data_IF_065854117074
#
_entry.id   IF_065854117074
#
_cell.length_a   1.000
_cell.length_b   1.000
_cell.length_c   1.000
_cell.angle_alpha   90.00
_cell.angle_beta   90.00
_cell.angle_gamma   90.00
#
_symmetry.space_group_name_H-M   'P 1'
#
loop_
_entity.id
_entity.type
_entity.pdbx_description
1 polymer ?
#
# COMPACT_ATOMS: atom_id res chain seq x y z
N UNK A 1 -8.60 -3.91 27.36
CA UNK A 1 -9.52 -2.96 26.80
C UNK A 1 -9.14 -2.26 25.31
N UNK A 2 -9.33 -1.46 24.54
CA UNK A 2 -9.40 -0.70 23.66
C UNK A 2 -8.26 0.21 23.60
N UNK A 3 -7.36 0.96 23.10
CA UNK A 3 -6.66 1.75 23.39
C UNK A 3 -7.59 3.12 23.04
N UNK A 4 -7.63 4.45 23.96
CA UNK A 4 -8.29 5.85 23.85
C UNK A 4 -7.84 6.02 22.36
N UNK A 5 -7.29 6.07 22.29
CA UNK A 5 -6.43 6.61 20.84
C UNK A 5 -5.99 5.53 20.13
N UNK A 6 -6.04 4.87 19.18
CA UNK A 6 -5.23 3.52 18.23
C UNK A 6 -4.73 4.81 16.90
N UNK A 7 -3.93 3.98 17.02
CA UNK A 7 -2.72 4.68 15.84
C UNK A 7 -2.80 3.65 14.55
N UNK A 8 -2.99 4.46 13.19
CA UNK A 8 -3.03 3.60 12.23
C UNK A 8 -1.65 4.38 11.30
N UNK A 9 -0.61 3.47 10.73
CA UNK A 9 0.20 4.30 9.61
C UNK A 9 -0.51 3.05 8.04
N UNK A 10 -0.80 4.53 7.29
CA UNK A 10 -1.45 4.17 6.01
C UNK A 10 0.09 4.58 5.00
N UNK A 11 0.95 3.42 4.17
CA UNK A 11 1.50 4.04 3.29
C UNK A 11 0.84 3.65 1.55
N UNK A 12 0.87 4.66 0.47
CA UNK A 12 0.25 4.76 -0.52
C UNK A 12 -0.97 5.18 -0.40
N UNK A 13 -0.94 6.46 0.81
CA UNK A 13 -2.76 6.59 1.06
C UNK A 13 -2.49 8.07 0.32
N UNK A 14 -2.14 8.64 -0.50
CA UNK A 14 -2.54 10.16 -1.18
C UNK A 14 -4.13 9.75 -1.75
N UNK A 15 -4.33 8.34 -2.47
CA UNK A 15 -5.53 7.88 -3.13
C UNK A 15 -5.86 6.65 -3.20
N UNK A 16 -6.61 6.12 -4.01
CA UNK A 16 -7.21 5.25 -4.00
C UNK A 16 -7.66 4.41 -2.45
N UNK A 17 -6.85 3.00 -2.82
CA UNK A 17 -7.08 1.90 -1.50
C UNK A 17 -6.58 2.70 -0.28
N UNK A 18 -5.26 2.95 -0.65
CA UNK A 18 -5.09 3.85 0.71
C UNK A 18 -5.61 4.44 1.45
N UNK A 19 -6.24 5.88 0.59
CA UNK A 19 -6.88 7.06 0.84
C UNK A 19 -7.75 6.59 1.61
N UNK A 20 -8.94 5.40 0.97
CA UNK A 20 -9.94 4.96 1.49
C UNK A 20 -9.62 4.52 2.65
N UNK A 21 -8.45 3.10 2.70
CA UNK A 21 -8.43 3.07 4.28
C UNK A 21 -7.90 4.31 5.28
N UNK A 22 -7.61 4.66 5.12
CA UNK A 22 -7.02 6.09 6.20
C UNK A 22 -8.04 6.65 6.57
N UNK A 23 -9.10 7.11 5.55
CA UNK A 23 -10.74 7.67 6.17
C UNK A 23 -11.27 6.47 7.24
N UNK A 24 -11.56 5.60 6.83
CA UNK A 24 -11.97 4.51 7.56
C UNK A 24 -11.66 4.46 8.87
N UNK A 25 -10.05 4.22 8.48
CA UNK A 25 -9.44 4.15 10.17
C UNK A 25 -9.77 5.36 11.09
N UNK A 26 -9.74 6.57 10.27
CA UNK A 26 -10.05 7.85 10.67
C UNK A 26 -11.66 8.02 11.09
N UNK A 27 -12.25 7.22 10.94
CA UNK A 27 -13.91 7.52 11.11
C UNK A 27 -14.16 6.46 12.12
N UNK A 28 -13.15 5.71 12.51
CA UNK A 28 -12.90 4.56 13.27
C UNK A 28 -12.26 5.01 14.61
N UNK A 29 -11.90 6.09 15.19
CA UNK A 29 -11.56 6.66 15.75
C UNK A 29 -9.73 6.85 15.62
N UNK A 30 -9.19 6.12 14.93
CA UNK A 30 -7.74 5.86 14.80
C UNK A 30 -7.35 7.65 14.15
N UNK A 31 -6.08 7.78 15.13
CA UNK A 31 -5.39 8.75 14.60
C UNK A 31 -4.42 8.01 13.16
N UNK A 32 -4.20 8.65 12.48
CA UNK A 32 -3.57 8.32 10.96
C UNK A 32 -2.50 8.74 10.15
N UNK A 33 -1.55 8.17 10.35
CA UNK A 33 -0.06 8.84 9.63
C UNK A 33 -0.37 8.00 8.39
N UNK A 34 -0.36 9.45 7.35
CA UNK A 34 -0.32 9.19 5.69
C UNK A 34 0.49 9.03 4.98
N UNK A 35 1.49 8.21 4.58
CA UNK A 35 2.33 7.80 3.83
C UNK A 35 2.85 7.99 2.06
N UNK A 36 2.94 9.06 1.53
CA UNK A 36 2.95 8.50 0.21
C UNK A 36 3.99 9.82 -0.30
N UNK A 37 4.49 9.14 -1.27
CA UNK A 37 5.65 9.96 -2.28
C UNK A 37 4.94 11.02 -3.31
N UNK A 38 4.97 12.00 -2.69
CA UNK A 38 4.41 13.04 -3.96
C UNK A 38 5.11 13.37 -4.90
N UNK A 39 4.52 13.57 -6.37
CA UNK A 39 5.05 13.58 -7.47
C UNK A 39 6.81 14.71 -7.25
N UNK A 40 5.76 15.80 -6.78
CA UNK A 40 7.08 17.03 -6.44
C UNK A 40 8.38 16.76 -5.31
N UNK A 41 8.46 15.36 -4.52
CA UNK A 41 9.38 15.16 -4.06
C UNK A 41 10.56 14.70 -4.69
N UNK A 42 12.09 15.38 -4.15
CA UNK A 42 13.15 15.38 -4.99
C UNK A 42 13.46 13.70 -5.53
N UNK A 43 13.73 13.47 -6.78
CA UNK A 43 14.88 12.57 -6.89
C UNK A 43 14.47 11.01 -7.72
N UNK A 44 13.19 10.63 -7.02
CA UNK A 44 12.88 9.06 -7.75
C UNK A 44 11.80 8.94 -8.47
N UNK A 45 10.68 9.57 -8.69
CA UNK A 45 9.54 9.36 -9.38
C UNK A 45 9.61 9.72 -10.47
N UNK A 46 10.41 10.40 -11.08
CA UNK A 46 11.09 9.74 -13.07
C UNK A 46 11.06 8.99 -13.64
N UNK A 47 11.21 7.56 -12.18
CA UNK A 47 11.86 6.66 -12.92
C UNK A 47 11.35 5.42 -12.78
N UNK A 48 9.46 5.31 -12.61
CA UNK A 48 8.91 4.51 -12.70
C UNK A 48 7.58 4.59 -14.12
N UNK A 49 8.42 3.99 -15.18
CA UNK A 49 8.54 4.07 -16.56
C UNK A 49 7.03 3.38 -16.79
N UNK A 50 6.94 4.01 -18.10
CA UNK A 50 5.23 3.91 -18.37
C UNK A 50 4.00 4.41 -17.89
N UNK A 51 2.79 4.58 -17.73
CA UNK A 51 1.99 5.26 -17.99
C UNK A 51 1.30 5.39 -16.59
N UNK A 52 2.01 5.03 -15.51
CA UNK A 52 1.53 5.06 -14.30
C UNK A 52 2.02 6.30 -13.72
N UNK A 53 1.06 7.28 -12.83
CA UNK A 53 1.42 8.77 -12.27
C UNK A 53 1.13 8.69 -10.95
N UNK A 54 2.15 9.02 -10.46
CA UNK A 54 2.51 9.20 -8.75
C UNK A 54 1.40 10.35 -8.33
N UNK A 55 0.68 10.29 -6.84
CA UNK A 55 0.17 11.46 -6.70
C UNK A 55 0.77 12.61 -6.12
N UNK A 56 0.05 13.72 -6.46
CA UNK A 56 0.65 15.45 -6.02
C UNK A 56 0.54 15.26 -4.54
N UNK A 57 1.11 16.20 -4.34
CA UNK A 57 1.31 16.59 -2.82
C UNK A 57 0.19 17.10 -2.20
N UNK A 58 -0.79 17.81 -3.04
CA UNK A 58 -2.23 18.18 -3.04
C UNK A 58 -3.00 16.68 -2.27
N UNK A 59 -2.92 15.81 -3.41
CA UNK A 59 -3.52 14.50 -3.15
C UNK A 59 -3.40 14.10 -1.91
N UNK A 60 -2.22 13.91 -0.94
CA UNK A 60 -1.71 13.38 0.02
C UNK A 60 -2.26 14.79 1.63
N UNK A 61 -2.37 16.39 1.14
CA UNK A 61 -3.20 16.67 2.44
C UNK A 61 -4.26 16.59 1.91
N UNK A 62 -4.99 16.67 0.88
CA UNK A 62 -6.60 16.09 0.82
C UNK A 62 -6.66 14.61 1.46
N UNK A 63 -6.67 13.96 1.03
CA UNK A 63 -6.59 12.65 2.26
C UNK A 63 -6.44 12.69 3.70
N UNK A 64 -5.13 13.66 4.34
CA UNK A 64 -5.18 13.41 5.31
C UNK A 64 -6.11 14.67 6.54
N UNK A 65 -6.78 15.70 4.79
CA UNK A 65 -8.19 16.23 5.68
C UNK A 65 -9.37 15.66 5.71
N UNK A 66 -9.18 14.46 4.80
CA UNK A 66 -11.06 13.55 4.83
C UNK A 66 -10.66 12.93 6.25
N UNK A 67 -9.55 12.31 6.79
CA UNK A 67 -9.83 12.37 7.87
C UNK A 67 -10.12 12.74 9.52
N UNK A 68 -10.75 14.45 8.73
CA UNK A 68 -11.22 15.06 10.11
C UNK A 68 -10.45 15.35 11.06
N UNK A 69 -9.45 15.36 10.93
CA UNK A 69 -8.55 16.27 12.33
C UNK A 69 -7.44 15.19 12.71
N UNK A 70 -7.85 13.83 12.04
CA UNK A 70 -7.01 12.57 12.80
C UNK A 70 -6.04 12.45 11.91
N UNK A 71 -5.77 12.69 10.45
CA UNK A 71 -4.90 12.52 9.53
C UNK A 71 -3.74 13.57 9.76
N UNK A 72 -2.97 12.98 9.75
CA UNK A 72 -1.67 13.05 9.38
C UNK A 72 -0.30 12.97 8.24
N UNK A 73 -0.13 13.89 7.12
CA UNK A 73 0.62 13.91 6.06
C UNK A 73 2.28 14.01 6.55
N UNK A 74 2.56 12.76 5.91
CA UNK A 74 3.67 12.75 5.74
C UNK A 74 4.54 12.00 4.16
N UNK A 75 5.37 13.04 3.71
CA UNK A 75 6.39 12.72 2.53
C UNK A 75 7.19 11.76 2.82
N UNK A 76 7.09 10.34 2.40
CA UNK A 76 8.39 9.57 2.05
C UNK A 76 8.13 8.08 1.42
N UNK A 77 9.36 7.77 0.68
CA UNK A 77 9.60 6.98 -0.46
C UNK A 77 9.83 5.95 0.42
N UNK A 78 8.87 4.35 0.33
CA UNK A 78 8.65 3.66 0.91
C UNK A 78 9.78 2.26 0.18
N UNK A 79 10.88 2.41 -0.73
CA UNK A 79 11.96 2.60 -1.47
C UNK A 79 12.90 2.83 -0.38
N UNK A 80 13.07 3.88 0.31
CA UNK A 80 14.45 4.19 1.47
C UNK A 80 13.93 4.08 2.84
N UNK A 81 14.22 3.22 3.44
CA UNK A 81 14.13 2.42 4.48
C UNK A 81 14.73 3.56 5.48
N UNK A 82 15.64 4.41 5.73
CA UNK A 82 15.46 5.46 6.64
C UNK A 82 14.83 6.51 6.67
N UNK A 83 14.63 7.25 5.48
CA UNK A 83 12.79 7.64 5.01
C UNK A 83 11.89 7.47 6.02
N UNK A 84 11.25 6.35 5.89
CA UNK A 84 10.04 5.52 6.73
C UNK A 84 10.62 5.23 7.93
N UNK A 85 11.48 4.80 8.32
CA UNK A 85 12.30 4.72 9.83
C UNK A 85 11.97 6.27 10.74
N UNK A 86 12.58 7.57 9.90
CA UNK A 86 12.35 8.86 10.40
C UNK A 86 10.56 9.51 11.12
N UNK A 87 9.58 8.78 9.99
CA UNK A 87 8.05 9.04 9.77
C UNK A 87 7.36 7.92 11.13
N UNK A 88 8.52 6.48 11.45
CA UNK A 88 8.18 6.14 12.17
C UNK A 88 8.22 6.18 13.58
N UNK A 89 9.21 6.39 13.57
CA UNK A 89 9.82 7.38 14.89
C UNK A 89 9.32 8.30 15.65
N UNK A 90 8.55 9.57 14.66
CA UNK A 90 8.38 10.22 14.55
C UNK A 90 6.68 10.18 15.21
N UNK A 91 6.16 9.40 14.92
CA UNK A 91 4.24 8.34 15.00
C UNK A 91 4.59 7.78 16.52
N UNK A 92 5.89 6.90 16.72
CA UNK A 92 6.00 6.68 17.85
C UNK A 92 5.82 7.53 19.09
N UNK A 93 6.93 8.28 18.70
CA UNK A 93 7.26 9.64 19.71
C UNK A 93 6.19 10.76 20.21
N UNK A 94 5.17 10.69 19.42
CA UNK A 94 3.99 11.53 19.69
C UNK A 94 2.58 10.55 20.19
N UNK A 95 2.69 9.33 19.86
CA UNK A 95 1.33 8.79 20.31
C UNK A 95 1.67 7.21 20.64
N UNK A 96 2.65 6.98 20.94
CA UNK A 96 3.46 6.04 21.94
C UNK A 96 3.13 5.02 20.98
N UNK A 97 3.01 4.28 20.70
CA UNK A 97 2.91 2.69 19.73
C UNK A 97 1.98 2.81 18.50
N UNK A 98 2.30 2.06 17.69
CA UNK A 98 1.12 1.48 16.43
C UNK A 98 0.36 0.58 16.41
N UNK A 99 -0.63 0.34 16.24
CA UNK A 99 -1.82 -0.66 16.41
C UNK A 99 -2.43 -0.99 14.90
N UNK A 100 -2.35 -0.42 14.12
CA UNK A 100 -2.93 -1.02 12.48
C UNK A 100 -1.80 -0.57 11.85
N UNK A 101 -1.47 -1.09 10.77
CA UNK A 101 -0.43 -1.13 9.48
C UNK A 101 -0.98 -1.53 8.26
N UNK A 102 -1.24 -0.47 7.41
CA UNK A 102 -1.59 -0.46 6.29
C UNK A 102 -0.40 -0.06 4.98
N UNK A 103 0.01 -1.24 4.59
CA UNK A 103 0.97 -1.21 3.46
C UNK A 103 0.63 -1.24 2.07
N UNK A 104 -0.13 -0.10 1.05
CA UNK A 104 -1.06 0.15 0.49
C UNK A 104 -0.17 0.80 -0.72
N UNK A 105 0.94 1.21 -0.59
CA UNK A 105 1.94 2.20 -1.71
C UNK A 105 1.99 0.67 -2.54
N UNK A 106 2.13 1.27 -3.76
CA UNK A 106 2.93 0.19 -5.31
C UNK A 106 2.53 1.05 -6.14
N UNK A 107 2.83 0.27 -7.72
CA UNK A 107 2.49 0.88 -8.85
C UNK A 107 2.42 -0.32 -9.70
N UNK A 108 2.47 0.31 -10.95
CA UNK A 108 2.31 -0.75 -11.80
C UNK A 108 3.29 -0.25 -13.36
N UNK A 109 4.23 -0.83 -13.47
CA UNK A 109 4.54 -0.68 -15.29
C UNK A 109 4.89 -2.44 -15.64
N UNK A 110 5.10 -2.53 -16.90
CA UNK A 110 5.19 -3.90 -17.97
C UNK A 110 4.71 -2.95 -19.44
N UNK A 111 4.07 -3.88 -20.11
CA UNK A 111 3.46 -3.57 -21.48
C UNK A 111 3.95 -4.55 -22.23
N UNK A 112 5.49 -5.14 -21.79
CA UNK A 112 6.13 -6.21 -22.86
C UNK A 112 5.75 -7.64 -22.03
N UNK A 113 6.98 -8.43 -22.99
CA UNK A 113 6.65 -10.09 -22.20
C UNK A 113 7.94 -9.93 -21.83
N UNK A 114 7.77 -10.88 -20.63
CA UNK A 114 8.78 -11.37 -19.78
C UNK A 114 10.25 -11.01 -20.22
N UNK A 115 10.92 -11.70 -21.20
CA UNK A 115 11.99 -11.54 -21.80
C UNK A 115 12.36 -10.40 -22.88
N UNK A 116 11.62 -9.15 -22.85
CA UNK A 116 11.77 -7.81 -23.26
C UNK A 116 11.15 -6.91 -21.95
N UNK A 117 11.48 -7.67 -20.77
CA UNK A 117 11.39 -6.43 -19.82
C UNK A 117 12.54 -5.63 -19.85
N UNK A 118 12.82 -4.29 -19.49
CA UNK A 118 13.73 -3.56 -19.22
C UNK A 118 13.88 -3.97 -17.96
N UNK A 119 15.37 -3.88 -17.51
CA UNK A 119 15.74 -4.41 -16.12
C UNK A 119 14.96 -3.09 -15.10
N UNK A 120 15.57 -1.79 -15.39
CA UNK A 120 14.33 -0.52 -14.60
C UNK A 120 13.37 -0.90 -14.00
N UNK A 121 12.16 -1.47 -15.03
CA UNK A 121 10.73 -1.74 -14.77
C UNK A 121 10.86 -2.88 -14.28
N UNK A 122 11.62 -3.97 -13.95
CA UNK A 122 11.94 -5.17 -13.11
C UNK A 122 12.22 -4.28 -11.49
N UNK A 123 13.31 -3.90 -11.48
CA UNK A 123 13.62 -3.10 -10.25
C UNK A 123 12.75 -2.32 -9.45
N UNK A 124 11.86 -1.11 -10.35
CA UNK A 124 11.18 -0.33 -9.83
C UNK A 124 9.63 -1.19 -9.14
N UNK A 125 9.36 -2.52 -9.73
CA UNK A 125 8.52 -3.06 -9.68
C UNK A 125 8.73 -3.96 -8.26
N UNK A 126 9.72 -4.53 -8.26
CA UNK A 126 10.28 -5.14 -7.10
C UNK A 126 10.31 -4.34 -5.63
N UNK A 127 11.05 -3.31 -6.04
CA UNK A 127 11.70 -2.09 -5.00
C UNK A 127 10.09 -1.48 -4.50
N UNK A 128 9.33 -1.04 -5.23
CA UNK A 128 8.29 -0.37 -4.70
C UNK A 128 6.88 -1.26 -4.05
N UNK A 129 6.25 -2.07 -4.70
CA UNK A 129 5.40 -3.13 -4.07
C UNK A 129 6.21 -4.28 -3.58
N UNK A 130 6.96 -4.67 -3.25
CA UNK A 130 7.61 -5.73 -1.97
C UNK A 130 8.97 -5.41 -1.44
N UNK A 131 9.96 -4.79 -1.82
CA UNK A 131 10.50 -4.17 -1.29
C UNK A 131 9.90 -3.03 -0.15
N UNK A 132 9.05 -2.17 -0.84
CA UNK A 132 8.62 -1.20 -0.02
C UNK A 132 7.39 -2.04 0.99
N UNK A 133 6.93 -2.89 1.32
CA UNK A 133 5.86 -3.69 2.08
C UNK A 133 7.26 -4.45 3.12
N UNK A 134 8.45 -4.90 2.43
CA UNK A 134 9.20 -5.18 3.80
C UNK A 134 9.85 -3.81 4.29
N UNK A 135 10.37 -2.76 3.50
CA UNK A 135 11.05 -2.10 4.80
C UNK A 135 9.75 -1.47 5.70
N UNK A 136 8.45 -1.27 5.53
CA UNK A 136 7.23 -0.48 6.36
C UNK A 136 7.02 -1.56 7.22
N UNK A 137 7.04 -2.83 6.87
CA UNK A 137 6.53 -4.15 7.93
C UNK A 137 7.92 -3.82 9.42
N UNK A 138 9.23 -3.82 8.74
CA UNK A 138 10.37 -3.51 9.64
C UNK A 138 10.38 -2.53 10.17
N UNK A 139 9.87 -1.36 9.50
CA UNK A 139 10.13 -0.22 11.02
C UNK A 139 8.84 -0.23 12.04
N UNK A 140 7.79 -0.36 11.08
CA UNK A 140 6.84 -0.38 12.22
C UNK A 140 6.69 -1.82 13.60
N UNK A 141 6.93 -3.21 12.82
CA UNK A 141 6.57 -4.07 13.78
C UNK A 141 7.47 -4.01 15.03
N UNK A 142 8.53 -3.91 15.63
CA UNK A 142 9.06 -3.58 16.59
C UNK A 142 8.16 -2.82 17.91
N UNK A 143 7.82 -1.61 17.46
CA UNK A 143 6.99 -0.64 18.04
C UNK A 143 5.37 -1.65 18.38
N UNK A 144 4.96 -2.41 17.53
CA UNK A 144 3.69 -2.92 17.48
C UNK A 144 3.49 -4.31 18.73
N UNK A 145 5.52 -4.80 18.85
CA UNK A 145 5.70 -6.12 19.25
C UNK A 145 5.88 -5.79 20.92
N UNK A 146 6.58 -4.50 20.94
CA UNK A 146 6.90 -3.62 22.70
C UNK A 146 5.84 -3.12 23.35
N UNK A 147 4.28 -2.93 22.20
CA UNK A 147 2.94 -2.66 23.29
C UNK A 147 2.73 -3.38 23.98
N UNK A 148 2.45 -2.97 25.28
CA UNK A 148 1.60 -3.57 26.48
C UNK A 148 0.94 -5.01 26.59
N UNK A 149 0.52 -6.27 26.29
CA UNK A 149 -0.22 -7.03 26.68
C UNK A 149 -1.61 -6.58 27.08
N UNK A 150 -2.86 -6.95 26.58
CA UNK A 150 -2.81 -7.70 25.93
C UNK A 150 -2.60 -7.31 24.10
N UNK A 151 -1.61 -7.55 23.34
CA UNK A 151 -1.61 -7.14 21.96
C UNK A 151 -2.96 -7.00 21.12
N UNK A 152 -2.80 -6.18 20.00
CA UNK A 152 -4.18 -6.56 19.11
C UNK A 152 -3.31 -5.56 17.57
N UNK A 153 -2.46 -5.70 17.29
CA UNK A 153 -2.03 -4.90 16.23
C UNK A 153 -2.35 -5.99 14.90
N UNK A 154 -2.14 -5.08 13.83
CA UNK A 154 -2.88 -6.00 12.94
C UNK A 154 -1.90 -4.91 11.55
N UNK A 155 -1.12 -6.00 11.29
CA UNK A 155 -0.59 -5.24 9.51
C UNK A 155 -0.90 -5.88 8.55
N UNK A 156 -1.84 -5.17 7.37
CA UNK A 156 -2.28 -5.49 6.33
C UNK A 156 -1.60 -4.96 5.43
N UNK A 157 -0.91 -6.20 4.30
CA UNK A 157 -0.70 -5.49 3.25
C UNK A 157 -1.39 -5.53 1.90
N UNK A 158 -1.52 -4.77 1.15
CA UNK A 158 -2.57 -4.57 -0.30
C UNK A 158 -1.37 -5.44 -1.46
N UNK A 159 -1.69 -6.74 -1.43
CA UNK A 159 -1.34 -7.47 -2.69
C UNK A 159 -2.02 -7.28 -3.90
N UNK A 160 -2.11 -8.21 -4.44
CA UNK A 160 -3.25 -8.46 -5.70
C UNK A 160 -3.69 -9.71 -6.23
N UNK A 161 -4.43 -9.30 -6.90
CA UNK A 161 -5.32 -10.81 -7.74
C UNK A 161 -3.88 -11.52 -8.26
N UNK A 162 -3.07 -10.48 -8.97
CA UNK A 162 -1.77 -10.72 -9.19
C UNK A 162 -0.72 -11.83 -8.71
N UNK A 163 -1.12 -11.78 -7.05
CA UNK A 163 -0.27 -12.70 -6.25
C UNK A 163 -0.64 -14.57 -6.25
N UNK A 164 -1.80 -14.30 -7.52
CA UNK A 164 -2.45 -15.95 -7.24
C UNK A 164 -2.67 -16.54 -8.68
N UNK A 165 -2.72 -15.25 -10.13
CA UNK A 165 -2.54 -15.31 -11.37
C UNK A 165 -1.61 -14.38 -12.33
N UNK A 166 -0.96 -15.19 -12.92
CA UNK A 166 -0.26 -14.52 -13.94
C UNK A 166 -0.84 -13.63 -14.97
N UNK A 167 -0.24 -12.56 -14.61
CA UNK A 167 -1.08 -11.27 -15.80
C UNK A 167 0.76 -11.20 -16.69
N UNK A 168 -0.43 -11.77 -18.42
CA UNK A 168 1.04 -11.37 -19.38
C UNK A 168 1.18 -9.77 -19.29
N UNK A 169 2.34 -9.28 -19.80
CA UNK A 169 3.22 -8.44 -19.80
C UNK A 169 3.79 -7.76 -18.44
N UNK A 170 2.95 -8.49 -17.68
CA UNK A 170 3.13 -7.89 -16.41
C UNK A 170 4.27 -8.72 -14.80
N UNK A 171 5.16 -9.31 -15.94
CA UNK A 171 5.44 -10.31 -15.05
C UNK A 171 6.33 -9.81 -13.98
N UNK A 172 7.06 -8.69 -13.79
CA UNK A 172 7.47 -7.85 -12.67
C UNK A 172 6.52 -7.56 -11.69
N UNK A 173 5.37 -7.12 -11.95
CA UNK A 173 3.99 -7.03 -11.07
C UNK A 173 3.93 -7.91 -10.47
N UNK A 174 3.78 -8.92 -11.29
CA UNK A 174 2.79 -10.33 -11.24
C UNK A 174 4.26 -10.82 -9.45
N UNK A 175 5.33 -11.02 -9.96
CA UNK A 175 6.39 -11.46 -9.06
C UNK A 175 6.24 -10.98 -7.78
N UNK A 176 6.33 -9.71 -7.84
CA UNK A 176 6.22 -8.42 -6.78
C UNK A 176 5.18 -8.90 -5.65
N UNK A 177 3.52 -8.89 -6.46
CA UNK A 177 2.62 -9.43 -5.65
C UNK A 177 2.47 -11.01 -5.30
N UNK A 178 3.23 -12.08 -5.63
CA UNK A 178 3.18 -13.07 -4.97
C UNK A 178 4.43 -13.17 -3.79
N UNK A 179 5.41 -12.46 -4.25
CA UNK A 179 6.13 -12.32 -2.97
C UNK A 179 5.63 -11.55 -2.06
N UNK A 180 4.61 -10.32 -1.72
CA UNK A 180 3.91 -9.95 -0.78
C UNK A 180 3.14 -11.23 -0.31
N UNK A 181 2.44 -11.69 -0.52
CA UNK A 181 1.32 -13.07 -0.38
C UNK A 181 2.62 -13.63 0.66
N UNK A 182 3.57 -14.46 -0.24
CA UNK A 182 4.80 -15.06 0.66
C UNK A 182 5.51 -14.93 1.69
N UNK A 183 5.16 -13.20 1.59
CA UNK A 183 6.06 -12.16 2.73
C UNK A 183 4.97 -12.26 4.05
N UNK A 184 4.24 -11.98 3.78
CA UNK A 184 2.66 -11.94 4.89
C UNK A 184 2.48 -13.64 5.49
N UNK A 185 2.37 -14.54 4.80
CA UNK A 185 2.45 -16.19 5.21
C UNK A 185 3.75 -16.23 6.20
N UNK A 186 4.73 -15.18 5.61
CA UNK A 186 6.21 -16.03 6.88
C UNK A 186 6.07 -14.99 8.00
N UNK A 187 5.61 -14.05 7.88
CA UNK A 187 5.38 -12.87 8.93
C UNK A 187 4.22 -13.24 9.55
N UNK A 188 3.37 -13.77 9.17
CA UNK A 188 1.96 -14.36 9.94
C UNK A 188 2.42 -15.33 11.07
N UNK A 189 3.60 -16.55 10.72
CA UNK A 189 4.04 -17.37 11.34
C UNK A 189 4.89 -16.90 12.36
N UNK A 190 5.86 -16.26 11.68
CA UNK A 190 6.87 -15.52 13.10
C UNK A 190 5.75 -14.61 14.44
N UNK A 191 4.82 -13.92 14.23
CA UNK A 191 3.72 -13.27 14.58
C UNK A 191 2.91 -14.33 15.30
N UNK A 192 3.30 -15.93 15.34
CA UNK A 192 2.25 -16.52 16.33
C UNK A 192 2.31 -16.03 17.58
N UNK A 193 1.25 -16.53 18.46
CA UNK A 193 1.67 -15.82 19.64
C UNK A 193 1.55 -14.67 20.45
N UNK A 194 2.16 -13.82 19.55
CA UNK A 194 2.66 -12.40 19.98
C UNK A 194 1.32 -11.19 20.27
N UNK A 195 0.34 -12.23 19.61
CA UNK A 195 -1.37 -11.01 20.05
C UNK A 195 -1.22 -10.08 18.44
N UNK A 196 -0.07 -9.59 17.56
CA UNK A 196 0.22 -9.07 16.55
C UNK A 196 -0.33 -10.06 15.47
N UNK A 197 -1.17 -9.77 14.17
CA UNK A 197 -1.50 -10.26 12.94
C UNK A 197 -1.09 -9.78 11.50
N UNK A 198 -0.67 -10.81 11.18
CA UNK A 198 -0.62 -10.26 9.29
C UNK A 198 -1.23 -10.87 8.51
N UNK A 199 -1.87 -10.10 7.66
CA UNK A 199 -2.91 -10.33 6.75
C UNK A 199 -2.58 -9.40 5.32
N UNK A 200 -2.96 -10.46 3.77
CA UNK A 200 -2.90 -10.11 2.74
C UNK A 200 -4.06 -9.54 2.23
N UNK A 201 -4.34 -8.41 1.53
CA UNK A 201 -5.73 -8.57 0.84
C UNK A 201 -5.74 -8.43 -0.86
N UNK A 202 -6.08 -9.03 -1.61
CA UNK A 202 -5.98 -9.65 -2.88
C UNK A 202 -7.00 -9.11 -3.77
N UNK A 203 -7.11 -7.63 -4.27
CA UNK A 203 -7.99 -7.30 -4.68
C UNK A 203 -7.91 -7.65 -6.14
N UNK A 204 -9.07 -7.36 -6.77
CA UNK A 204 -9.44 -7.66 -8.40
C UNK A 204 -9.32 -6.00 -8.64
N UNK A 205 -9.85 -5.96 -9.80
CA UNK A 205 -9.98 -4.56 -11.07
C UNK A 205 -10.46 -3.72 -9.96
N UNK A 206 -10.14 -2.87 -9.12
CA UNK A 206 -10.45 -1.67 -8.71
C UNK A 206 -10.36 -0.45 -9.08
N UNK A 207 -11.34 0.16 -8.90
CA UNK A 207 -11.84 2.07 -9.67
C UNK A 207 -10.59 2.95 -9.48
N UNK A 208 -9.28 3.18 -9.51
CA UNK A 208 -8.07 3.71 -9.17
C UNK A 208 -7.21 3.94 -10.33
N UNK A 209 -6.43 4.51 -10.30
CA UNK A 209 -5.47 5.48 -11.19
C UNK A 209 -4.61 4.34 -11.57
N UNK A 210 -4.28 3.16 -10.73
CA UNK A 210 -3.37 2.02 -11.02
C UNK A 210 -4.14 1.49 -12.10
N UNK A 211 -5.28 1.42 -12.00
CA UNK A 211 -6.31 0.29 -12.87
C UNK A 211 -6.09 0.96 -14.41
N UNK A 212 -5.85 2.35 -14.37
CA UNK A 212 -6.03 3.23 -15.78
C UNK A 212 -4.83 3.24 -16.14
N UNK A 213 -3.51 3.15 -15.20
CA UNK A 213 -1.95 2.28 -16.01
C UNK A 213 -2.00 1.76 -16.66
N UNK A 214 -3.03 0.24 -15.58
CA UNK A 214 -3.05 -0.68 -16.35
C UNK A 214 -3.69 -1.13 -17.80
N UNK A 215 -4.94 0.02 -17.98
CA UNK A 215 -5.90 -0.07 -19.51
C UNK A 215 -4.68 0.41 -20.60
N UNK A 216 -3.81 1.50 -20.09
CA UNK A 216 -3.22 2.00 -20.52
C UNK A 216 -2.01 1.43 -21.42
N UNK A 217 -1.10 0.25 -20.55
CA UNK A 217 -0.60 -0.79 -20.81
C UNK A 217 -1.00 -1.53 -21.90
N UNK A 218 -2.06 -2.17 -21.76
CA UNK A 218 -2.60 -3.41 -22.20
C UNK A 218 -3.49 -2.39 -23.73
N UNK A 219 -3.47 -1.10 -23.92
CA UNK A 219 -3.67 -0.64 -25.24
C UNK A 219 -5.26 -0.95 -24.87
N UNK A 220 -6.21 -0.45 -23.72
CA UNK A 220 -7.65 -0.37 -23.46
C UNK A 220 -7.77 1.31 -23.79
N UNK A 221 -9.30 0.87 -24.04
CA UNK A 221 -10.06 2.67 -24.35
C UNK A 221 -9.51 3.36 -22.65
N UNK A 222 -10.27 2.45 -21.88
CA UNK A 222 -10.18 2.50 -20.35
C UNK A 222 -10.10 1.46 -19.23
N UNK A 223 -10.36 2.08 -18.16
CA UNK A 223 -10.34 1.18 -17.00
C UNK A 223 -11.55 0.31 -16.88
N UNK A 224 -12.55 0.66 -17.79
CA UNK A 224 -13.91 0.14 -17.69
C UNK A 224 -14.23 -1.16 -18.17
N UNK A 225 -13.40 -1.38 -19.15
CA UNK A 225 -13.08 -2.65 -20.09
C UNK A 225 -12.84 -3.93 -19.18
N UNK A 226 -11.99 -3.56 -17.84
CA UNK A 226 -11.71 -4.64 -17.03
C UNK A 226 -13.00 -5.33 -16.29
N UNK A 227 -14.18 -4.54 -16.42
CA UNK A 227 -15.12 -4.99 -15.72
C UNK A 227 -15.95 -6.16 -16.29
N UNK A 228 -15.96 -6.34 -17.66
CA UNK A 228 -16.36 -7.34 -18.80
C UNK A 228 -15.30 -8.70 -17.74
N UNK A 229 -14.25 -8.53 -17.50
CA UNK A 229 -12.82 -9.46 -16.86
C UNK A 229 -13.72 -9.76 -15.69
N UNK A 230 -13.92 -9.17 -14.82
CA UNK A 230 -14.77 -9.26 -13.35
C UNK A 230 -15.81 -10.13 -12.99
N UNK A 231 -15.81 -11.35 -12.46
CA UNK A 231 -17.07 -12.36 -12.14
C UNK A 231 -18.39 -11.31 -11.82
N UNK A 232 -17.96 -10.59 -10.81
CA UNK A 232 -18.89 -9.67 -10.33
C UNK A 232 -19.50 -8.66 -11.37
N UNK A 233 -19.08 -8.26 -12.60
CA UNK A 233 -19.58 -7.79 -13.81
C UNK A 233 -19.58 -5.80 -13.83
N UNK A 234 -18.63 -5.31 -12.56
CA UNK A 234 -17.98 -4.08 -12.78
C UNK A 234 -17.00 -3.94 -11.81
N UNK A 235 -16.12 -3.05 -11.79
CA UNK A 235 -15.18 -2.76 -10.94
C UNK A 235 -15.53 -2.14 -9.33
N UNK A 236 -14.12 -2.97 -8.57
CA UNK A 236 -14.44 -2.72 -6.84
C UNK A 236 -14.13 -1.40 -7.14
N UNK A 237 -15.72 -0.30 -5.79
CA UNK A 237 -14.68 0.61 -5.69
C UNK A 237 -13.07 0.53 -4.30
N UNK A 238 -13.08 1.67 -4.40
CA UNK A 238 -11.92 1.20 -3.53
C UNK A 238 -12.04 1.12 -2.16
N UNK A 239 -13.26 1.84 -1.38
CA UNK A 239 -13.45 1.84 -0.19
C UNK A 239 -14.33 0.27 0.23
N UNK A 240 -15.04 -0.50 -0.80
CA UNK A 240 -14.85 -1.97 -0.26
C UNK A 240 -13.68 -2.65 -0.39
N UNK A 241 -12.47 -2.17 -0.39
CA UNK A 241 -11.82 -2.98 -0.26
C UNK A 241 -11.12 -2.55 1.09
N UNK A 242 -11.20 -1.02 1.49
CA UNK A 242 -10.64 -0.67 2.78
C UNK A 242 -12.10 -1.40 4.01
N UNK A 243 -13.19 -1.80 3.37
CA UNK A 243 -14.24 -1.98 4.29
C UNK A 243 -13.73 -3.68 4.90
N UNK A 244 -12.59 -4.53 4.33
CA UNK A 244 -12.24 -5.85 4.61
C UNK A 244 -10.85 -5.68 5.57
#
# INVERSE_FOLDING_TARGET
MARENPVAVVTGAARGIGAASAARLAARGFTVALIDLPLESPGRLSEIPGPYRPAHGQDLDEAAAACGGRGHAHAADVRDPQALAKVIDTVISHHGSIDVVVAAAGAVAGGAPLWETDDDVWRSMIDINLTGVFNIARASLPSMLDAPAPRNGRFVAVASAAAHHGLPQLAAYSAAKHGVAGLVKALSAELADSGVTANAVCPGSTATGMLDASAALYGMKNRDAFADQARIGRLIDPDEIAAT
#
